data_IF_666758330265
#
_entry.id   IF_666758330265
#
_cell.length_a   1.000
_cell.length_b   1.000
_cell.length_c   1.000
_cell.angle_alpha   90.00
_cell.angle_beta   90.00
_cell.angle_gamma   90.00
#
_symmetry.space_group_name_H-M   'P 1'
#
loop_
_entity.id
_entity.type
_entity.pdbx_description
1 polymer ?
#
# COMPACT_ATOMS: atom_id res chain seq x y z
N UNK A 1 -1.12 -18.08 48.99
CA UNK A 1 -1.47 -16.98 48.32
C UNK A 1 -0.39 -16.50 47.02
N UNK A 2 1.20 -16.49 47.66
CA UNK A 2 2.22 -16.01 46.45
C UNK A 2 1.87 -17.58 45.14
N UNK A 3 1.73 -18.61 45.20
CA UNK A 3 1.73 -19.87 44.12
C UNK A 3 0.62 -18.76 43.65
N UNK A 4 -0.60 -18.56 43.86
CA UNK A 4 -1.75 -18.27 43.09
C UNK A 4 -1.69 -17.09 42.23
N UNK A 5 -0.63 -16.34 42.68
CA UNK A 5 -0.29 -14.68 42.10
C UNK A 5 0.49 -15.45 40.67
N UNK A 6 1.25 -15.90 40.81
CA UNK A 6 2.40 -16.78 40.24
C UNK A 6 1.24 -17.08 38.97
N UNK A 7 0.92 -17.81 39.29
CA UNK A 7 -0.35 -18.54 38.16
C UNK A 7 -0.98 -17.41 37.30
N UNK A 8 -1.85 -16.49 38.44
CA UNK A 8 -2.64 -15.35 37.28
C UNK A 8 -1.37 -14.25 36.64
N UNK A 9 -0.56 -13.78 36.71
CA UNK A 9 0.41 -13.48 36.02
C UNK A 9 1.33 -14.29 34.75
N UNK A 10 0.79 -15.61 34.89
CA UNK A 10 1.18 -16.56 33.85
C UNK A 10 0.06 -16.55 32.86
N UNK A 11 -0.86 -16.65 33.65
CA UNK A 11 -2.10 -16.75 32.88
C UNK A 11 -2.35 -15.13 31.69
N UNK A 12 -2.41 -14.11 32.30
CA UNK A 12 -2.07 -12.89 31.88
C UNK A 12 -1.20 -12.66 30.91
N UNK A 13 0.22 -13.11 31.42
CA UNK A 13 1.43 -13.36 30.20
C UNK A 13 0.85 -14.25 28.92
N UNK A 14 0.13 -15.45 28.72
CA UNK A 14 -0.20 -16.21 27.85
C UNK A 14 -1.45 -16.08 27.22
N UNK A 15 -2.40 -14.39 27.53
CA UNK A 15 -3.49 -13.67 27.02
C UNK A 15 -2.50 -13.01 25.93
N UNK A 16 -1.44 -12.43 26.66
CA UNK A 16 -0.88 -11.16 25.92
C UNK A 16 -0.68 -11.90 24.39
N UNK A 17 -0.18 -13.15 23.63
CA UNK A 17 -0.22 -13.67 22.54
C UNK A 17 -1.50 -14.17 21.59
N UNK A 18 -2.64 -13.95 22.00
CA UNK A 18 -3.70 -14.03 21.23
C UNK A 18 -3.38 -13.26 19.87
N UNK A 19 -2.89 -14.00 18.95
CA UNK A 19 -2.49 -13.21 17.72
C UNK A 19 -3.82 -11.74 17.40
N UNK A 20 -2.38 -10.81 16.79
CA UNK A 20 -2.64 -9.61 16.62
C UNK A 20 -3.24 -10.06 15.05
N UNK A 21 -4.18 -10.54 14.80
CA UNK A 21 -4.52 -11.08 12.89
C UNK A 21 -4.94 -9.59 12.85
N UNK A 22 -4.03 -8.60 12.25
CA UNK A 22 -4.20 -7.87 11.16
C UNK A 22 -4.78 -7.94 10.33
N UNK A 23 -6.61 -7.24 10.06
CA UNK A 23 -7.60 -7.03 9.71
C UNK A 23 -6.72 -7.26 7.41
N UNK A 24 -6.68 -8.53 6.80
CA UNK A 24 -6.20 -9.04 5.63
C UNK A 24 -6.68 -7.49 4.35
N UNK A 25 -5.96 -7.03 4.13
CA UNK A 25 -6.20 -6.57 2.93
C UNK A 25 -7.28 -6.88 2.13
N UNK A 26 -8.23 -6.05 1.88
CA UNK A 26 -9.59 -6.77 1.01
C UNK A 26 -9.30 -6.87 -0.39
N UNK A 27 -8.39 -5.84 -0.87
CA UNK A 27 -8.26 -5.45 -2.16
C UNK A 27 -6.93 -6.57 -2.72
N UNK A 28 -5.97 -6.47 -1.76
CA UNK A 28 -5.19 -8.15 -1.95
C UNK A 28 -5.99 -9.65 -1.60
N UNK A 29 -7.10 -9.44 -0.77
CA UNK A 29 -8.10 -11.16 -0.62
C UNK A 29 -8.61 -11.00 -1.71
N UNK A 30 -9.17 -10.11 -2.37
CA UNK A 30 -10.14 -9.84 -3.58
C UNK A 30 -9.22 -10.68 -4.76
N UNK A 31 -8.24 -10.69 -5.42
CA UNK A 31 -7.31 -11.00 -6.25
C UNK A 31 -7.04 -12.63 -6.02
N UNK A 32 -7.35 -13.25 -4.65
CA UNK A 32 -6.78 -14.28 -4.47
C UNK A 32 -5.62 -14.52 -3.71
N UNK A 33 -4.70 -15.89 -3.83
CA UNK A 33 -3.28 -16.33 -3.60
C UNK A 33 -2.31 -15.57 -4.37
N UNK A 34 -1.33 -14.69 -4.16
CA UNK A 34 -0.28 -14.49 -4.36
C UNK A 34 1.43 -15.65 -4.76
N UNK A 35 2.44 -15.60 -5.11
CA UNK A 35 3.48 -16.80 -5.45
C UNK A 35 4.29 -16.05 -4.81
N UNK A 36 4.17 -14.76 -4.63
CA UNK A 36 5.54 -14.21 -4.06
C UNK A 36 5.04 -12.56 -3.87
N UNK A 37 6.07 -11.60 -3.46
CA UNK A 37 5.67 -10.50 -3.25
C UNK A 37 7.09 -9.41 -2.64
N UNK A 38 7.52 -8.66 -2.93
CA UNK A 38 8.45 -7.32 -2.15
C UNK A 38 7.78 -6.25 -1.57
N UNK A 39 8.02 -6.15 -0.76
CA UNK A 39 7.65 -5.05 0.41
C UNK A 39 8.73 -4.06 0.52
N UNK A 40 9.00 -2.45 0.48
CA UNK A 40 9.64 -1.60 0.84
C UNK A 40 9.08 -0.50 1.55
N UNK A 41 9.11 -0.13 2.99
CA UNK A 41 8.81 0.87 3.53
C UNK A 41 9.93 1.87 4.14
N UNK A 42 9.41 3.13 3.84
CA UNK A 42 10.28 4.47 4.79
C UNK A 42 9.09 5.26 5.72
N UNK A 43 9.62 5.48 7.21
CA UNK A 43 8.94 5.92 7.79
C UNK A 43 9.13 4.91 9.22
N UNK A 44 7.44 5.34 9.85
CA UNK A 44 6.97 5.02 11.47
C UNK A 44 5.86 4.71 11.49
N UNK A 45 5.26 4.84 12.74
CA UNK A 45 4.00 4.26 12.93
C UNK A 45 3.01 4.93 12.38
N UNK A 46 3.28 6.75 12.35
CA UNK A 46 2.33 7.24 11.43
C UNK A 46 2.43 7.82 10.40
N UNK A 47 3.73 8.35 9.80
CA UNK A 47 3.92 8.50 8.95
C UNK A 47 5.03 7.96 8.34
N UNK A 48 4.50 7.59 6.91
CA UNK A 48 5.36 6.46 6.08
C UNK A 48 4.44 6.27 4.64
N UNK A 49 5.59 6.06 3.92
CA UNK A 49 5.43 5.68 2.58
C UNK A 49 5.75 4.32 2.33
N UNK A 50 4.83 3.13 1.63
CA UNK A 50 5.26 1.57 1.17
C UNK A 50 4.71 1.72 -0.41
N UNK A 51 6.25 0.88 -0.94
CA UNK A 51 5.71 0.30 -1.95
C UNK A 51 6.10 -1.05 -2.20
N UNK A 52 5.07 -1.55 -2.74
CA UNK A 52 5.44 -3.33 -2.75
C UNK A 52 4.59 -3.97 -4.39
N UNK A 53 4.70 -4.98 -4.61
CA UNK A 53 4.81 -5.48 -5.73
C UNK A 53 4.03 -7.21 -5.56
N UNK A 54 3.08 -7.72 -5.81
CA UNK A 54 2.26 -9.04 -5.68
C UNK A 54 2.43 -9.63 -7.25
N UNK A 55 3.11 -10.79 -6.77
CA UNK A 55 3.25 -11.35 -8.34
C UNK A 55 2.38 -12.71 -8.16
N UNK A 56 1.06 -12.87 -9.63
CA UNK A 56 0.25 -13.83 -9.44
C UNK A 56 0.33 -14.84 -10.28
N UNK A 57 -0.08 -16.08 -10.73
CA UNK A 57 0.02 -17.09 -11.76
C UNK A 57 -1.34 -16.91 -12.58
N UNK A 58 -2.49 -16.42 -11.68
CA UNK A 58 -3.62 -16.34 -12.49
C UNK A 58 -4.62 -15.39 -11.72
N UNK A 59 -5.15 -14.99 -12.50
CA UNK A 59 -6.31 -13.53 -11.67
C UNK A 59 -7.60 -13.95 -12.51
N UNK A 60 -8.93 -13.67 -11.67
CA UNK A 60 -9.98 -13.68 -12.57
C UNK A 60 -10.06 -12.06 -11.95
N UNK A 61 -9.90 -11.14 -12.57
CA UNK A 61 -9.88 -9.86 -12.28
C UNK A 61 -11.41 -9.13 -12.90
N UNK A 62 -12.31 -9.27 -14.11
CA UNK A 62 -13.00 -8.80 -14.74
C UNK A 62 -13.80 -8.61 -13.74
N UNK A 63 -14.33 -9.81 -12.45
CA UNK A 63 -15.34 -9.00 -11.48
C UNK A 63 -14.92 -8.75 -10.04
N UNK A 64 -13.54 -8.33 -10.01
CA UNK A 64 -13.21 -7.29 -8.83
C UNK A 64 -14.22 -6.37 -8.58
N UNK A 65 -14.53 -6.73 -6.96
CA UNK A 65 -15.19 -5.87 -5.99
C UNK A 65 -14.69 -4.51 -6.20
N UNK A 66 -13.56 -4.76 -5.84
CA UNK A 66 -12.59 -3.39 -5.52
C UNK A 66 -11.85 -2.51 -6.88
N UNK A 67 -11.07 -3.23 -7.46
CA UNK A 67 -10.13 -2.48 -8.64
C UNK A 67 -11.10 -2.88 -9.52
N UNK A 68 -11.20 -1.69 -10.15
CA UNK A 68 -11.91 -1.33 -12.03
C UNK A 68 -11.16 -0.84 -12.94
N UNK A 69 -11.63 -1.59 -14.20
CA UNK A 69 -11.15 -1.04 -15.49
C UNK A 69 -10.44 0.49 -15.52
N UNK A 70 -9.46 0.43 -16.17
CA UNK A 70 -8.88 2.12 -15.77
C UNK A 70 -9.36 2.58 -17.52
N UNK A 71 -10.20 3.93 -16.85
CA UNK A 71 -10.68 4.63 -18.22
C UNK A 71 -9.98 5.45 -18.60
N UNK A 72 -9.66 6.24 -19.91
CA UNK A 72 -8.93 7.67 -20.25
C UNK A 72 -9.82 8.66 -19.32
N UNK A 73 -10.37 8.75 -18.54
CA UNK A 73 -10.53 9.76 -17.74
C UNK A 73 -10.23 9.54 -16.34
N UNK A 74 -9.26 8.28 -15.88
CA UNK A 74 -8.80 8.26 -14.34
C UNK A 74 -7.51 8.52 -14.35
N UNK A 75 -6.98 8.60 -15.80
CA UNK A 75 -5.78 8.84 -16.29
C UNK A 75 -5.11 10.31 -14.87
N UNK A 76 -5.81 11.28 -15.49
CA UNK A 76 -5.50 12.32 -14.31
C UNK A 76 -5.77 11.90 -12.90
N UNK A 77 -6.26 11.49 -12.37
CA UNK A 77 -6.24 11.06 -10.75
C UNK A 77 -4.77 10.57 -10.34
N UNK A 78 -5.23 9.70 -11.50
CA UNK A 78 -3.65 8.13 -11.51
C UNK A 78 -2.71 9.26 -11.38
N UNK A 79 -2.18 10.39 -12.94
CA UNK A 79 -1.01 10.66 -12.13
C UNK A 79 -0.85 11.58 -11.05
N UNK A 80 -1.84 12.17 -10.74
CA UNK A 80 -1.82 13.31 -9.58
C UNK A 80 -1.32 12.14 -8.19
N UNK A 81 -1.90 11.58 -8.30
CA UNK A 81 -1.26 10.56 -6.88
C UNK A 81 0.26 9.68 -7.09
N UNK A 82 0.40 9.21 -7.81
CA UNK A 82 1.73 8.99 -8.31
C UNK A 82 2.77 9.92 -8.28
N UNK A 83 2.80 11.41 -8.88
CA UNK A 83 3.39 12.44 -8.75
C UNK A 83 3.91 12.88 -7.33
N UNK A 84 2.42 12.72 -6.51
CA UNK A 84 3.07 12.93 -4.86
C UNK A 84 4.03 11.89 -4.69
N UNK A 85 3.63 10.39 -4.71
CA UNK A 85 4.33 9.61 -4.81
C UNK A 85 5.78 9.55 -5.15
N UNK A 86 6.03 9.71 -5.92
CA UNK A 86 7.36 9.91 -6.92
C UNK A 86 8.16 11.17 -6.43
N UNK A 87 7.40 12.39 -6.16
CA UNK A 87 7.97 13.28 -5.30
C UNK A 87 8.41 13.35 -3.82
N UNK A 88 7.55 12.35 -3.06
CA UNK A 88 8.13 11.82 -2.25
C UNK A 88 9.35 10.80 -1.66
N UNK A 89 9.15 9.87 -3.18
CA UNK A 89 10.80 9.45 -3.15
C UNK A 89 11.68 9.79 -3.74
N UNK A 90 11.49 11.17 -4.43
CA UNK A 90 13.03 12.36 -4.25
C UNK A 90 13.33 13.02 -3.55
N UNK A 91 12.60 13.98 -2.21
CA UNK A 91 12.76 13.91 -0.63
C UNK A 91 13.52 12.97 -0.08
N UNK A 92 12.78 11.67 -0.29
CA UNK A 92 13.66 10.46 0.42
C UNK A 92 14.88 10.59 -0.11
N UNK A 93 15.45 10.33 -1.39
CA UNK A 93 16.22 10.22 -1.98
C UNK A 93 17.47 11.46 -1.42
N UNK A 94 16.95 12.58 -1.42
CA UNK A 94 17.55 13.93 -1.58
C UNK A 94 18.11 13.68 -0.06
N UNK A 95 17.38 13.31 1.12
CA UNK A 95 17.71 13.21 2.33
C UNK A 95 18.88 11.89 2.43
N UNK A 96 18.75 11.04 1.99
CA UNK A 96 19.39 9.80 2.20
C UNK A 96 19.42 8.89 0.73
N UNK A 97 20.09 8.61 -0.44
CA UNK A 97 20.50 7.71 -1.48
C UNK A 97 20.31 6.06 -1.27
N UNK A 98 20.19 5.56 0.19
CA UNK A 98 20.55 4.78 0.29
C UNK A 98 19.68 3.75 0.58
N UNK A 99 18.62 4.56 0.98
CA UNK A 99 17.21 4.14 1.56
C UNK A 99 16.50 2.72 1.11
N UNK A 100 16.34 1.74 1.72
CA UNK A 100 15.62 0.60 0.73
C UNK A 100 14.72 1.07 -0.18
N UNK A 101 13.53 1.88 0.21
CA UNK A 101 12.38 1.93 -0.48
C UNK A 101 13.13 3.34 -1.77
N UNK A 102 14.12 3.59 -1.86
CA UNK A 102 14.72 4.53 -2.76
C UNK A 102 15.49 4.11 -3.93
N UNK A 103 16.11 2.94 -3.50
CA UNK A 103 17.30 2.12 -3.94
C UNK A 103 16.15 0.96 -5.06
N UNK A 104 15.05 0.80 -4.46
CA UNK A 104 14.16 -0.33 -4.84
C UNK A 104 13.21 0.23 -5.76
N UNK A 105 12.76 0.71 -5.56
CA UNK A 105 11.66 1.82 -5.81
C UNK A 105 12.04 1.74 -7.73
N UNK A 106 11.33 0.93 -8.80
CA UNK A 106 11.17 0.67 -10.25
C UNK A 106 9.98 0.61 -10.99
N UNK A 107 9.14 1.41 -10.54
CA UNK A 107 7.75 1.48 -11.28
C UNK A 107 8.03 1.95 -12.13
N UNK A 108 7.24 1.47 -13.19
CA UNK A 108 7.33 2.41 -14.82
C UNK A 108 6.18 2.31 -15.50
N UNK A 109 5.71 3.89 -15.30
CA UNK A 109 4.69 4.34 -15.64
C UNK A 109 4.23 4.14 -16.81
N UNK A 110 4.88 3.87 -17.80
CA UNK A 110 4.53 3.90 -19.24
C UNK A 110 3.79 2.15 -19.10
N UNK A 111 3.60 1.16 -18.63
CA UNK A 111 3.14 0.20 -18.50
C UNK A 111 1.89 -0.21 -18.51
N UNK A 112 0.86 1.60 -17.24
CA UNK A 112 -0.10 1.74 -16.94
C UNK A 112 -0.90 1.87 -18.80
N UNK A 113 -1.85 0.91 -18.78
CA UNK A 113 -3.01 1.00 -19.98
C UNK A 113 -4.48 0.67 -19.69
N UNK A 114 -5.41 0.99 -20.68
CA UNK A 114 -6.90 0.69 -20.29
C UNK A 114 -7.16 -0.17 -19.87
N UNK A 115 -6.40 -1.35 -20.64
CA UNK A 115 -6.50 -3.23 -20.13
C UNK A 115 -6.21 -3.31 -18.54
N UNK A 116 -5.85 -2.51 -17.79
CA UNK A 116 -5.19 -2.52 -16.26
C UNK A 116 -5.86 -2.23 -15.75
N UNK A 117 -6.05 -2.26 -14.13
CA UNK A 117 -7.37 -2.10 -13.50
C UNK A 117 -6.17 -1.67 -12.00
N UNK A 118 -7.73 -0.64 -11.08
CA UNK A 118 -7.14 0.63 -10.66
C UNK A 118 -8.03 0.23 -9.32
N UNK A 119 -7.46 0.74 -8.13
CA UNK A 119 -8.23 1.04 -6.78
C UNK A 119 -7.23 2.40 -6.61
N UNK A 120 -8.11 3.35 -6.05
CA UNK A 120 -7.18 4.17 -5.50
C UNK A 120 -8.42 4.80 -4.39
N UNK A 121 -7.89 4.66 -2.95
CA UNK A 121 -8.56 5.58 -2.19
C UNK A 121 -7.93 6.47 -1.01
N UNK A 122 -8.04 7.61 -1.18
CA UNK A 122 -7.68 8.84 -1.16
C UNK A 122 -8.32 9.50 -0.31
N UNK A 123 -7.59 10.48 0.91
CA UNK A 123 -8.29 11.56 1.96
C UNK A 123 -7.22 12.52 1.31
N UNK A 124 -8.36 13.73 1.32
CA UNK A 124 -7.42 15.26 0.89
C UNK A 124 -7.61 16.14 2.48
N UNK A 125 -7.24 17.21 2.41
CA UNK A 125 -7.26 18.09 3.38
C UNK A 125 -7.00 19.38 2.63
N UNK A 126 -7.87 20.08 3.40
CA UNK A 126 -7.90 22.03 2.79
C UNK A 126 -7.85 22.80 4.10
N UNK A 127 -6.66 23.37 4.44
CA UNK A 127 -6.59 24.34 5.62
C UNK A 127 -6.74 25.33 5.60
N UNK A 128 -7.19 26.08 6.65
CA UNK A 128 -7.55 27.48 6.54
C UNK A 128 -7.19 28.40 5.69
N UNK A 129 -6.12 28.47 4.95
CA UNK A 129 -5.60 29.52 4.12
C UNK A 129 -5.98 28.48 2.61
N UNK A 130 -6.62 27.36 2.27
CA UNK A 130 -7.08 27.40 1.48
C UNK A 130 -6.26 26.60 0.14
N UNK A 131 -5.09 26.37 1.01
CA UNK A 131 -4.44 25.15 0.36
C UNK A 131 -4.82 24.18 0.56
N UNK A 132 -4.61 22.77 -0.63
CA UNK A 132 -5.30 21.48 -0.72
C UNK A 132 -4.16 20.36 -0.97
N UNK A 133 -4.09 19.43 -0.25
CA UNK A 133 -3.03 18.34 -0.30
C UNK A 133 -4.07 16.82 -0.02
N UNK A 134 -3.63 15.84 -0.46
CA UNK A 134 -3.40 14.54 -0.30
C UNK A 134 -2.87 14.76 1.44
N UNK A 135 -2.89 13.96 2.20
CA UNK A 135 -2.70 13.40 3.01
C UNK A 135 -2.38 12.11 3.49
N UNK A 136 -3.10 11.23 2.71
CA UNK A 136 -3.16 9.95 3.17
C UNK A 136 -4.07 9.14 2.24
N UNK A 137 -3.64 8.44 1.24
CA UNK A 137 -3.77 7.25 -0.13
C UNK A 137 -2.86 5.72 0.13
N UNK A 138 -4.07 4.97 -0.70
CA UNK A 138 -3.57 3.93 -0.97
C UNK A 138 -3.94 3.74 -2.64
N UNK A 139 -2.89 3.15 -3.80
CA UNK A 139 -2.67 3.07 -5.10
C UNK A 139 -2.92 1.59 -4.97
N UNK A 140 -3.63 0.95 -5.79
CA UNK A 140 -3.21 -0.46 -6.15
C UNK A 140 -3.74 -0.46 -7.72
N UNK A 141 -2.68 -0.77 -8.45
CA UNK A 141 -2.59 -0.94 -9.43
C UNK A 141 -2.11 -2.30 -10.34
N UNK A 142 -3.15 -2.97 -10.84
CA UNK A 142 -3.05 -4.17 -11.74
C UNK A 142 -2.57 -3.93 -12.87
N UNK A 143 -1.64 -4.78 -13.49
CA UNK A 143 -0.78 -4.78 -14.38
C UNK A 143 -1.42 -6.17 -15.35
N UNK A 144 -2.74 -6.40 -15.94
CA UNK A 144 -2.94 -7.46 -16.60
C UNK A 144 -1.74 -8.33 -17.20
N UNK A 145 -0.99 -7.69 -18.10
CA UNK A 145 -0.30 -8.29 -18.80
C UNK A 145 1.11 -8.95 -17.98
N UNK A 146 1.31 -9.01 -16.82
CA UNK A 146 2.21 -9.22 -15.82
C UNK A 146 1.79 -9.51 -14.98
N UNK A 147 0.51 -9.96 -14.85
CA UNK A 147 -0.05 -10.52 -13.82
C UNK A 147 0.58 -9.81 -12.47
N UNK A 148 0.81 -8.51 -12.20
CA UNK A 148 1.52 -7.87 -10.83
C UNK A 148 0.50 -6.72 -10.54
N UNK A 149 0.39 -7.39 -9.37
CA UNK A 149 0.02 -6.13 -8.18
C UNK A 149 0.81 -4.74 -8.05
N UNK A 150 1.05 -3.75 -7.74
CA UNK A 150 1.85 -2.83 -7.19
C UNK A 150 1.04 -2.22 -6.21
N UNK A 151 1.82 -1.70 -5.34
CA UNK A 151 1.00 -1.14 -4.35
C UNK A 151 1.76 0.18 -4.19
N UNK A 152 1.04 0.78 -3.72
CA UNK A 152 1.78 2.41 -3.37
C UNK A 152 0.99 3.05 -2.22
N UNK A 153 1.68 3.39 -0.92
CA UNK A 153 0.98 3.77 0.04
C UNK A 153 1.52 4.87 0.60
N UNK A 154 0.78 6.54 0.74
CA UNK A 154 1.05 7.15 1.67
C UNK A 154 0.36 7.72 2.67
N UNK A 155 1.44 8.28 3.78
CA UNK A 155 0.37 8.93 4.82
C UNK A 155 1.39 10.07 5.55
N UNK A 156 1.61 10.94 5.59
CA UNK A 156 2.27 12.10 6.11
C UNK A 156 1.25 13.37 6.61
#
# INVERSE_FOLDING_TARGET
MKKFIYFLISLLLICSFSACNSPKDKVLVSLGEYNDYVFYSEGGFQDYTDYAKYYYTSVSIEENEYLKKIQESDFAEIDKHLNDFENWIKIFKDKDDSLELVVKYDFNRNIIDVEDYIYIRSEEHTWDDGFTSLVSYDIYFFDTQTLTLYYFHNNI
#
